data_IF_281174016174
#
_entry.id   IF_281174016174
#
_cell.length_a   1.000
_cell.length_b   1.000
_cell.length_c   1.000
_cell.angle_alpha   90.00
_cell.angle_beta   90.00
_cell.angle_gamma   90.00
#
_symmetry.space_group_name_H-M   'P 1'
#
loop_
_entity.id
_entity.type
_entity.pdbx_description
1 polymer ?
#
# COMPACT_ATOMS: atom_id res chain seq x y z
N UNK A 1 6.25 -12.54 3.94
CA UNK A 1 5.60 -13.67 3.24
C UNK A 1 4.42 -13.52 2.14
N UNK A 2 4.47 -13.17 1.54
CA UNK A 2 3.73 -12.66 0.22
C UNK A 2 3.92 -13.39 -1.04
N UNK A 3 4.54 -14.08 -1.62
CA UNK A 3 4.76 -15.26 -2.51
C UNK A 3 3.95 -15.78 -3.14
N UNK A 4 3.45 -16.00 -4.24
CA UNK A 4 2.91 -16.98 -4.58
C UNK A 4 1.03 -16.43 -3.86
N UNK A 5 0.59 -15.47 -3.97
CA UNK A 5 -0.56 -14.87 -3.05
C UNK A 5 -1.33 -14.67 -4.07
N UNK A 6 -2.52 -15.00 -4.34
CA UNK A 6 -3.56 -14.61 -5.03
C UNK A 6 -4.35 -12.90 -4.50
N UNK A 7 -4.29 -12.12 -5.40
CA UNK A 7 -4.85 -10.66 -5.08
C UNK A 7 -5.85 -10.49 -6.48
N UNK A 8 -7.36 -9.90 -6.01
CA UNK A 8 -8.43 -9.68 -6.67
C UNK A 8 -7.95 -9.13 -8.14
N UNK A 9 -6.96 -7.93 -8.30
CA UNK A 9 -6.19 -7.65 -9.80
C UNK A 9 -4.90 -7.84 -9.33
N UNK A 10 -3.69 -7.40 -10.38
CA UNK A 10 -2.40 -7.34 -10.50
C UNK A 10 -2.62 -6.01 -9.42
N UNK A 11 -1.14 -6.47 -8.60
CA UNK A 11 -0.53 -5.72 -7.77
C UNK A 11 0.85 -4.93 -7.99
N UNK A 12 1.20 -3.56 -8.25
CA UNK A 12 2.38 -3.28 -8.58
C UNK A 12 3.00 -2.82 -7.43
N UNK A 13 4.21 -2.71 -7.15
CA UNK A 13 5.15 -2.46 -6.16
C UNK A 13 6.10 -1.66 -6.10
N UNK A 14 6.68 -0.78 -5.46
CA UNK A 14 8.23 0.16 -5.33
C UNK A 14 8.71 0.51 -4.19
N UNK A 15 9.67 0.27 -4.25
CA UNK A 15 10.83 1.38 -3.15
C UNK A 15 11.60 2.15 -3.80
N UNK A 16 11.78 3.53 -3.27
CA UNK A 16 12.65 4.07 -3.55
C UNK A 16 13.50 4.88 -2.31
N UNK A 17 14.74 4.55 -1.86
CA UNK A 17 15.55 4.97 -1.32
C UNK A 17 15.91 6.40 -0.72
N UNK A 18 14.93 7.38 -1.88
CA UNK A 18 15.24 8.66 -1.33
C UNK A 18 13.93 9.37 -1.75
N UNK A 19 13.18 10.58 -1.53
CA UNK A 19 12.29 11.45 -1.94
C UNK A 19 12.08 11.47 -3.18
N UNK A 20 13.08 11.51 -3.98
CA UNK A 20 13.67 11.68 -5.64
C UNK A 20 12.71 10.79 -6.67
N UNK A 21 11.96 9.58 -6.02
CA UNK A 21 10.82 8.59 -6.45
C UNK A 21 11.22 8.34 -7.85
N UNK A 22 12.68 7.67 -7.94
CA UNK A 22 12.95 7.21 -9.06
C UNK A 22 12.69 6.26 -9.59
N UNK A 23 11.77 4.71 -8.42
CA UNK A 23 10.63 4.25 -8.83
C UNK A 23 9.87 4.13 -8.77
N UNK A 24 9.06 5.52 -8.89
CA UNK A 24 7.87 5.61 -9.22
C UNK A 24 6.52 5.37 -8.50
N UNK A 25 7.41 5.37 -6.78
CA UNK A 25 6.75 4.71 -5.42
C UNK A 25 4.81 5.23 -5.65
N UNK A 26 5.13 6.75 -5.98
CA UNK A 26 3.65 7.43 -5.75
C UNK A 26 2.96 7.19 -7.03
N UNK A 27 3.03 6.39 -7.54
CA UNK A 27 1.85 5.93 -8.45
C UNK A 27 1.68 4.39 -8.45
N UNK A 28 2.40 3.28 -7.97
CA UNK A 28 2.28 2.11 -7.70
C UNK A 28 0.97 1.53 -6.72
N UNK A 29 0.27 0.26 -6.97
CA UNK A 29 -0.49 0.24 -5.77
C UNK A 29 -0.41 0.01 -4.38
N UNK A 30 1.35 -0.40 -4.37
CA UNK A 30 2.00 0.41 -2.78
C UNK A 30 2.84 0.36 -3.15
N UNK A 31 3.64 1.97 -2.40
CA UNK A 31 4.81 2.30 -2.64
C UNK A 31 5.72 2.52 -1.43
N UNK A 32 6.92 2.60 -0.87
CA UNK A 32 7.67 3.29 -0.12
C UNK A 32 8.84 4.39 -0.63
N UNK A 33 8.38 5.00 0.44
CA UNK A 33 9.55 6.42 0.01
C UNK A 33 10.53 5.71 1.30
N UNK A 34 11.94 5.84 1.55
CA UNK A 34 12.87 6.21 2.41
C UNK A 34 13.08 7.81 2.50
N UNK A 35 13.12 7.99 3.72
CA UNK A 35 13.53 9.27 4.31
C UNK A 35 14.15 9.11 5.90
N UNK A 36 14.67 9.92 5.90
CA UNK A 36 15.82 10.28 7.11
C UNK A 36 14.89 9.36 8.64
N UNK A 37 13.68 10.03 8.29
CA UNK A 37 13.07 9.64 9.60
C UNK A 37 12.19 8.23 9.52
N UNK A 38 12.06 7.39 8.41
CA UNK A 38 11.73 5.67 8.06
C UNK A 38 11.36 5.38 7.04
N UNK A 39 10.35 5.20 7.05
CA UNK A 39 9.58 4.53 5.61
C UNK A 39 8.52 5.02 5.30
N UNK A 40 7.74 5.74 4.75
CA UNK A 40 6.83 6.67 4.17
C UNK A 40 6.18 5.54 3.11
N UNK A 41 5.19 5.04 3.89
CA UNK A 41 4.69 4.24 3.01
C UNK A 41 2.97 4.36 2.52
N UNK A 42 2.74 4.41 0.88
CA UNK A 42 1.97 4.88 -0.20
C UNK A 42 1.44 3.59 -0.30
N UNK A 43 -0.53 3.99 -0.61
CA UNK A 43 -0.93 3.09 -1.69
C UNK A 43 -2.33 3.81 -2.78
N UNK A 44 -2.62 2.79 -3.34
CA UNK A 44 -3.92 3.18 -4.09
C UNK A 44 -3.77 4.59 -5.34
N UNK A 45 -2.48 3.96 -5.88
CA UNK A 45 -1.89 4.51 -7.16
C UNK A 45 -2.55 3.62 -7.95
N UNK A 46 -2.16 4.80 -9.39
CA UNK A 46 -2.28 3.88 -10.66
C UNK A 46 -1.69 5.08 -11.84
N UNK A 47 -0.96 4.37 -12.50
CA UNK A 47 -0.24 4.23 -13.36
C UNK A 47 -0.48 4.17 -14.99
N UNK A 48 -2.10 3.68 -15.21
CA UNK A 48 -2.58 3.21 -16.56
C UNK A 48 -4.00 3.16 -16.74
N UNK A 49 -4.87 3.04 -17.22
CA UNK A 49 -5.93 3.52 -18.28
C UNK A 49 -6.48 4.88 -16.89
N UNK A 50 -6.54 4.84 -15.74
CA UNK A 50 -6.32 5.95 -14.83
C UNK A 50 -5.27 6.01 -14.37
N UNK A 51 -4.94 7.40 -13.93
CA UNK A 51 -3.97 8.03 -13.80
C UNK A 51 -4.42 8.93 -12.21
N UNK A 52 -3.52 7.75 -10.76
CA UNK A 52 -3.40 8.27 -9.70
C UNK A 52 -2.53 8.68 -9.05
N UNK A 53 -1.79 9.70 -8.77
CA UNK A 53 -1.03 9.52 -6.83
C UNK A 53 -1.85 8.78 -5.98
N UNK A 54 -1.01 8.20 -5.29
CA UNK A 54 -1.09 7.53 -3.97
C UNK A 54 -1.59 8.40 -2.80
N UNK A 55 -2.14 7.74 -1.69
CA UNK A 55 -2.30 8.24 -0.40
C UNK A 55 -1.53 7.86 -0.05
N UNK A 56 -0.87 8.45 1.37
CA UNK A 56 0.44 8.77 2.76
C UNK A 56 -0.55 6.99 3.18
N UNK A 57 -0.59 6.11 3.24
CA UNK A 57 -0.87 5.49 4.14
C UNK A 57 -0.67 5.85 5.92
N UNK A 58 0.98 6.31 6.22
CA UNK A 58 1.99 6.21 7.13
C UNK A 58 3.44 6.42 7.22
N UNK A 59 4.05 6.92 8.28
CA UNK A 59 5.38 6.52 8.44
C UNK A 59 5.83 5.38 9.30
N UNK A 60 6.60 4.86 9.39
CA UNK A 60 7.33 3.42 10.17
C UNK A 60 8.47 3.54 10.35
N UNK A 61 9.26 3.28 11.72
CA UNK A 61 10.91 3.33 11.75
C UNK A 61 11.46 2.17 11.51
N UNK A 62 11.28 1.59 10.97
CA UNK A 62 12.33 -0.14 10.86
C UNK A 62 11.67 -0.74 9.38
N UNK A 63 12.26 -1.35 8.78
CA UNK A 63 12.38 -1.85 7.63
C UNK A 63 10.97 -3.30 7.80
N UNK A 64 11.45 -3.94 9.24
CA UNK A 64 10.40 -5.01 9.95
C UNK A 64 8.68 -4.45 9.54
N UNK A 65 8.58 -3.27 10.54
CA UNK A 65 7.34 -2.70 10.19
C UNK A 65 6.97 -2.20 9.06
N UNK A 66 7.85 -1.76 8.21
CA UNK A 66 7.45 -1.54 6.95
C UNK A 66 6.54 -2.69 5.59
N UNK A 67 7.19 -3.92 6.74
CA UNK A 67 6.95 -5.26 5.59
C UNK A 67 5.66 -5.49 6.39
N UNK A 68 5.75 -5.63 8.29
CA UNK A 68 4.09 -5.68 8.81
C UNK A 68 3.15 -4.88 7.86
N UNK A 69 3.25 -3.45 8.35
CA UNK A 69 1.92 -2.70 7.94
C UNK A 69 1.99 -3.05 6.05
N UNK A 70 2.44 -3.12 5.23
CA UNK A 70 2.49 -3.58 3.51
C UNK A 70 1.87 -4.63 3.66
N UNK A 71 2.24 -5.63 4.38
CA UNK A 71 1.23 -7.39 4.27
C UNK A 71 0.26 -7.21 4.57
N UNK A 72 -0.25 -6.39 5.80
CA UNK A 72 -1.13 -6.13 6.58
C UNK A 72 -2.23 -5.69 5.21
N UNK A 73 -1.82 -4.30 4.70
CA UNK A 73 -2.62 -3.60 3.72
C UNK A 73 -2.78 -4.98 2.68
N UNK A 74 -1.93 -5.51 2.18
CA UNK A 74 -2.20 -6.25 1.25
C UNK A 74 -3.41 -7.32 1.25
N UNK A 75 -3.02 -7.91 2.17
CA UNK A 75 -3.82 -9.00 3.36
C UNK A 75 -5.70 -8.51 3.01
N UNK A 76 -5.69 -7.11 3.47
CA UNK A 76 -6.71 -6.56 3.80
C UNK A 76 -7.90 -6.40 2.72
N UNK A 77 -6.59 -5.80 1.34
CA UNK A 77 -6.85 -5.68 0.21
C UNK A 77 -7.31 -7.10 -0.78
N UNK A 78 -6.64 -8.58 -0.74
CA UNK A 78 -6.97 -9.68 -1.01
C UNK A 78 -8.60 -10.21 -0.60
N UNK A 79 -9.20 -9.70 0.48
CA UNK A 79 -10.18 -10.40 1.58
C UNK A 79 -11.03 -9.69 1.26
N UNK A 80 -10.86 -8.05 0.73
CA UNK A 80 -12.20 -7.61 0.55
C UNK A 80 -12.46 -6.97 -0.44
N UNK A 81 -11.21 -7.06 -1.76
CA UNK A 81 -11.29 -6.98 -2.62
C UNK A 81 -12.19 -7.52 -3.74
N UNK A 82 -13.11 -7.28 -4.65
CA UNK A 82 -14.13 -8.28 -5.87
C UNK A 82 -12.79 -8.22 -6.90
N UNK A 83 -13.38 -9.59 -7.92
CA UNK A 83 -13.00 -10.13 -8.71
C UNK A 83 -12.37 -8.68 -10.06
N UNK A 84 -11.36 -8.41 -10.12
CA UNK A 84 -10.60 -7.69 -10.97
C UNK A 84 -10.72 -6.16 -10.52
N UNK A 85 -11.08 -6.23 -9.38
CA UNK A 85 -11.25 -4.60 -8.54
C UNK A 85 -9.23 -4.08 -8.40
N UNK A 86 -9.29 -2.94 -8.99
CA UNK A 86 -7.73 -2.53 -8.75
C UNK A 86 -7.88 -1.89 -7.05
N UNK A 87 -6.68 -1.87 -6.51
CA UNK A 87 -6.86 -1.18 -5.00
C UNK A 87 -6.99 0.10 -5.10
N UNK A 88 -6.86 0.79 -6.31
CA UNK A 88 -7.60 2.27 -5.70
C UNK A 88 -8.95 2.31 -5.99
N UNK A 89 -9.53 1.57 -6.96
CA UNK A 89 -11.13 1.83 -6.61
C UNK A 89 -11.51 1.05 -5.20
N UNK A 90 -11.06 -0.73 -5.10
CA UNK A 90 -10.79 -0.81 -3.95
C UNK A 90 -11.08 0.31 -2.63
N UNK A 91 -10.05 1.01 -2.19
CA UNK A 91 -9.32 1.75 -1.76
C UNK A 91 -10.96 3.10 -1.64
N UNK A 92 -11.02 3.00 -2.57
CA UNK A 92 -12.18 4.23 -3.12
C UNK A 92 -13.78 4.26 -2.24
N UNK A 93 -14.19 2.44 -2.59
CA UNK A 93 -15.21 1.74 -1.79
C UNK A 93 -14.98 1.61 -0.57
N UNK A 94 -13.55 1.57 0.11
CA UNK A 94 -13.83 1.27 1.77
C UNK A 94 -13.46 2.36 2.32
N UNK A 95 -13.02 3.21 1.67
CA UNK A 95 -12.31 4.64 2.40
C UNK A 95 -10.98 4.40 2.88
N UNK A 96 -10.57 5.45 2.85
CA UNK A 96 -8.98 6.05 2.79
C UNK A 96 -8.62 5.72 4.18
N UNK A 97 -9.83 6.32 5.26
CA UNK A 97 -9.81 7.13 6.80
C UNK A 97 -9.64 5.24 7.16
N UNK A 98 -10.23 4.54 7.00
CA UNK A 98 -11.24 2.76 7.31
C UNK A 98 -9.52 2.22 6.98
N UNK A 99 -8.78 2.39 6.30
CA UNK A 99 -7.76 1.71 5.43
C UNK A 99 -6.85 1.68 6.42
N UNK A 100 -6.70 3.46 6.62
CA UNK A 100 -5.82 3.84 7.46
C UNK A 100 -6.00 3.29 9.05
N UNK A 101 -7.00 3.45 9.61
CA UNK A 101 -7.37 3.06 10.74
C UNK A 101 -7.39 1.56 11.18
N UNK A 102 -7.19 0.69 10.32
CA UNK A 102 -6.85 -0.60 10.50
C UNK A 102 -5.53 -1.50 10.12
N UNK A 103 -4.90 -0.24 9.06
CA UNK A 103 -3.39 -1.00 9.61
C UNK A 103 -2.51 -0.17 10.23
N UNK A 104 -2.64 1.51 10.37
CA UNK A 104 -1.65 2.28 11.37
C UNK A 104 -2.45 2.23 12.94
N UNK A 105 -3.69 1.84 13.41
CA UNK A 105 -4.22 2.52 14.50
C UNK A 105 -4.60 1.02 15.25
N UNK A 106 -4.55 -0.10 14.41
CA UNK A 106 -5.04 -1.32 15.25
C UNK A 106 -4.21 -2.52 15.05
N UNK A 107 -3.47 -2.65 16.01
CA UNK A 107 -2.38 -3.60 15.90
C UNK A 107 -2.66 -5.34 16.28
N UNK A 108 -4.03 -5.47 16.11
CA UNK A 108 -4.88 -6.92 16.05
C UNK A 108 -5.24 -7.26 15.18
N UNK A 109 -5.51 -6.11 14.31
CA UNK A 109 -6.20 -6.24 13.11
C UNK A 109 -5.31 -6.17 12.18
N UNK A 110 -3.87 -6.09 12.06
CA UNK A 110 -2.11 -6.51 11.17
C UNK A 110 -1.87 -7.86 11.41
N UNK A 111 -2.16 -8.13 12.08
CA UNK A 111 -1.97 -9.97 12.60
C UNK A 111 -2.68 -11.02 11.80
#
# INVERSE_FOLDING_TARGET
FMWGSWTPAKVKMAVSGCPRNCAEATCKDVGVICVDSGYEIHFAGAAGLDIKGTEVLGLVRTEDEALEHIVALTQMYREQGRYLERIYKWAKRIGIAEVKRQIMDDGEKRR
#
